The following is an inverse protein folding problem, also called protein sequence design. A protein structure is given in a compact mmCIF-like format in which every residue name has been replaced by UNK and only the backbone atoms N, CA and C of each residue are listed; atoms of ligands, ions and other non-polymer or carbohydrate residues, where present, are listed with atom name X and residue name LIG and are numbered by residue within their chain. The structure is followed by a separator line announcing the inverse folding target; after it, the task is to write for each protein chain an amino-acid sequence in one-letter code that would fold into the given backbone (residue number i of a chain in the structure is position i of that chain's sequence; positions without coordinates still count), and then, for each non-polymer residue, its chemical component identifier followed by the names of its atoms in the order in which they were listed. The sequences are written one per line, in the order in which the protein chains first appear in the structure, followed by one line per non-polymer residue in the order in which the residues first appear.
data_IF_577924681386
#
_entry.id   IF_577924681386
#
_cell.length_a   1.000
_cell.length_b   1.000
_cell.length_c   1.000
_cell.angle_alpha   90.00
_cell.angle_beta   90.00
_cell.angle_gamma   90.00
#
_symmetry.space_group_name_H-M   'P 1'
#
loop_
_entity.id
_entity.type
_entity.pdbx_description
1 polymer ?
#
# COMPACT_ATOMS: atom_id res chain seq x y z
N UNK A 1 -32.83 -6.65 -13.15
CA UNK A 1 -32.37 -7.30 -13.33
C UNK A 1 -33.69 -8.24 -12.94
N UNK A 2 -33.00 -8.39 -11.34
CA UNK A 2 -34.82 -9.68 -10.70
C UNK A 2 -35.29 -8.95 -10.45
N UNK A 3 -35.61 -7.90 -10.05
CA UNK A 3 -36.51 -6.61 -9.91
C UNK A 3 -37.37 -6.19 -10.93
N UNK A 4 -36.75 -5.52 -11.83
CA UNK A 4 -37.53 -5.86 -13.29
C UNK A 4 -38.37 -7.06 -13.86
N UNK A 5 -37.82 -8.36 -13.88
CA UNK A 5 -38.13 -9.25 -13.98
C UNK A 5 -39.55 -9.99 -12.87
N UNK A 6 -39.07 -9.52 -11.59
CA UNK A 6 -40.52 -9.26 -10.58
C UNK A 6 -41.49 -8.73 -11.36
N UNK A 7 -41.42 -6.96 -12.06
CA UNK A 7 -42.02 -6.53 -11.94
C UNK A 7 -43.31 -6.90 -13.44
N UNK A 8 -42.45 -7.03 -14.48
CA UNK A 8 -42.74 -7.75 -15.92
C UNK A 8 -43.79 -9.35 -15.49
N UNK A 9 -43.33 -9.89 -14.82
CA UNK A 9 -43.96 -11.35 -14.43
C UNK A 9 -45.48 -10.45 -13.66
N UNK A 10 -45.32 -9.62 -12.74
CA UNK A 10 -46.78 -9.06 -11.79
C UNK A 10 -47.35 -8.48 -12.72
N UNK A 11 -47.24 -7.68 -13.98
CA UNK A 11 -48.10 -7.08 -14.90
C UNK A 11 -48.60 -8.45 -15.91
N UNK A 12 -48.02 -9.19 -16.11
CA UNK A 12 -48.08 -10.63 -16.96
C UNK A 12 -49.73 -11.14 -15.98
N UNK A 13 -49.40 -11.46 -14.74
CA UNK A 13 -50.60 -11.99 -13.97
C UNK A 13 -51.64 -10.70 -14.03
N UNK A 14 -51.45 -9.50 -14.21
CA UNK A 14 -52.72 -8.79 -13.87
C UNK A 14 -53.34 -8.78 -15.34
N UNK A 15 -52.67 -8.89 -16.18
CA UNK A 15 -53.40 -9.25 -17.91
C UNK A 15 -53.59 -9.87 -17.95
N UNK A 16 -53.70 -11.20 -17.44
CA UNK A 16 -54.39 -12.66 -17.59
C UNK A 16 -55.55 -12.34 -16.59
N UNK A 17 -55.43 -12.09 -15.34
CA UNK A 17 -56.53 -11.98 -14.35
C UNK A 17 -57.79 -10.67 -15.19
N UNK A 18 -57.33 -9.66 -15.72
CA UNK A 18 -58.39 -9.11 -16.63
C UNK A 18 -58.95 -9.61 -17.58
N UNK A 19 -58.50 -10.52 -18.45
CA UNK A 19 -58.62 -11.55 -19.36
C UNK A 19 -59.57 -12.50 -18.93
N UNK A 20 -59.22 -13.06 -17.66
CA UNK A 20 -60.11 -14.07 -17.27
C UNK A 20 -61.19 -13.50 -16.84
N UNK A 21 -61.58 -12.15 -16.39
CA UNK A 21 -62.84 -11.42 -15.97
C UNK A 21 -63.36 -10.96 -16.98
N UNK A 22 -63.40 -10.79 -17.88
CA UNK A 22 -63.33 -10.94 -19.40
C UNK A 22 -64.17 -11.96 -20.08
N UNK A 23 -63.45 -13.27 -19.95
CA UNK A 23 -64.09 -14.40 -20.52
C UNK A 23 -65.28 -15.08 -19.36
N UNK A 24 -65.19 -14.77 -18.25
CA UNK A 24 -66.52 -14.86 -17.21
C UNK A 24 -67.47 -13.79 -17.64
N UNK A 25 -67.84 -13.30 -18.17
CA UNK A 25 -69.18 -12.50 -18.44
C UNK A 25 -69.46 -12.62 -19.66
N UNK A 26 -68.31 -13.32 -20.55
CA UNK A 26 -68.74 -13.87 -21.75
C UNK A 26 -69.77 -15.56 -21.67
N UNK A 27 -69.09 -16.50 -20.99
CA UNK A 27 -69.84 -17.48 -20.59
C UNK A 27 -69.96 -17.61 -19.26
N UNK A 28 -71.19 -17.38 -18.56
CA UNK A 28 -71.69 -17.76 -17.05
C UNK A 28 -71.59 -18.80 -16.57
N UNK A 29 -71.88 -19.71 -17.41
CA UNK A 29 -72.18 -21.14 -17.17
C UNK A 29 -70.94 -22.47 -17.21
N UNK A 30 -69.97 -22.35 -16.68
CA UNK A 30 -68.95 -23.84 -16.61
C UNK A 30 -68.22 -23.67 -15.61
N UNK A 31 -68.36 -24.17 -14.70
CA UNK A 31 -67.23 -24.48 -13.36
C UNK A 31 -66.26 -25.68 -14.06
N UNK A 32 -65.14 -25.30 -14.52
CA UNK A 32 -64.01 -25.59 -15.61
C UNK A 32 -62.81 -26.36 -14.28
N UNK A 33 -62.78 -26.80 -14.34
CA UNK A 33 -61.41 -27.37 -13.18
C UNK A 33 -60.17 -27.12 -13.90
N UNK A 34 -59.82 -27.07 -15.15
CA UNK A 34 -58.79 -25.89 -15.70
C UNK A 34 -58.84 -24.68 -15.49
N UNK A 35 -59.91 -23.84 -15.19
CA UNK A 35 -59.73 -22.70 -14.58
C UNK A 35 -59.61 -22.30 -13.59
N UNK A 36 -60.01 -23.38 -12.70
CA UNK A 36 -59.51 -23.13 -11.05
C UNK A 36 -58.12 -23.25 -11.36
N UNK A 37 -57.28 -24.73 -12.14
CA UNK A 37 -56.06 -24.73 -11.97
C UNK A 37 -55.60 -23.85 -12.61
N UNK A 38 -55.66 -23.18 -14.06
CA UNK A 38 -55.52 -21.58 -14.15
C UNK A 38 -54.94 -20.61 -13.22
N UNK A 39 -55.89 -20.21 -12.67
CA UNK A 39 -55.91 -18.92 -11.85
C UNK A 39 -55.13 -19.65 -9.96
N UNK A 40 -54.95 -20.84 -9.79
CA UNK A 40 -53.85 -21.38 -8.93
C UNK A 40 -52.57 -20.96 -9.34
N UNK A 41 -52.16 -21.05 -10.70
CA UNK A 41 -50.69 -21.10 -11.37
C UNK A 41 -50.80 -19.39 -11.30
N UNK A 42 -51.60 -18.74 -11.56
CA UNK A 42 -51.17 -17.31 -11.67
C UNK A 42 -51.54 -16.55 -10.32
N UNK A 43 -51.99 -17.33 -9.23
CA UNK A 43 -51.80 -16.69 -7.71
C UNK A 43 -50.50 -16.73 -7.27
N UNK A 44 -50.02 -18.54 -7.70
CA UNK A 44 -48.47 -19.01 -7.53
C UNK A 44 -47.51 -18.01 -8.14
N UNK A 45 -47.88 -17.85 -9.20
CA UNK A 45 -46.70 -17.23 -10.04
C UNK A 45 -46.75 -15.42 -9.50
N UNK A 46 -47.56 -14.75 -9.28
CA UNK A 46 -47.74 -13.23 -8.29
C UNK A 46 -47.04 -13.68 -6.89
N UNK A 47 -47.41 -14.46 -6.57
CA UNK A 47 -46.36 -14.83 -4.81
C UNK A 47 -45.05 -15.10 -4.84
N UNK A 48 -44.54 -15.35 -6.27
CA UNK A 48 -43.04 -15.91 -6.50
C UNK A 48 -42.80 -14.70 -7.08
N UNK A 49 -43.70 -13.77 -7.93
CA UNK A 49 -43.31 -12.31 -8.15
C UNK A 49 -42.80 -11.86 -7.39
N UNK A 50 -43.81 -11.37 -6.05
CA UNK A 50 -43.57 -10.68 -5.06
C UNK A 50 -42.15 -10.80 -4.33
N UNK A 51 -42.18 -12.39 -4.08
CA UNK A 51 -41.29 -12.61 -3.29
C UNK A 51 -39.47 -12.47 -3.77
N UNK A 52 -39.53 -12.65 -5.07
CA UNK A 52 -38.31 -12.03 -5.74
C UNK A 52 -38.06 -10.78 -5.93
N UNK A 53 -39.18 -9.97 -6.25
CA UNK A 53 -38.72 -8.55 -6.12
C UNK A 53 -38.06 -7.89 -4.51
N UNK A 54 -38.71 -8.50 -3.36
CA UNK A 54 -38.37 -8.13 -2.39
C UNK A 54 -37.06 -8.58 -1.75
N UNK A 55 -36.95 -9.67 -2.44
CA UNK A 55 -35.16 -10.36 -2.24
C UNK A 55 -34.69 -9.49 -2.90
N UNK A 56 -34.85 -8.93 -4.28
CA UNK A 56 -33.68 -7.95 -4.98
C UNK A 56 -34.10 -6.61 -4.57
N UNK A 57 -35.17 -6.07 -3.99
CA UNK A 57 -34.61 -4.97 -2.72
C UNK A 57 -33.73 -5.45 -1.74
N UNK A 58 -33.80 -6.33 -1.10
CA UNK A 58 -33.33 -6.53 0.30
C UNK A 58 -31.61 -6.30 -0.11
N UNK A 59 -31.24 -7.20 -1.24
CA UNK A 59 -29.83 -7.17 -1.87
C UNK A 59 -29.32 -5.87 -2.20
N UNK A 60 -30.19 -5.35 -2.67
CA UNK A 60 -29.91 -4.05 -3.10
C UNK A 60 -29.52 -2.88 -2.28
N UNK A 61 -30.25 -2.49 -1.18
CA UNK A 61 -29.91 -2.48 -0.05
C UNK A 61 -29.16 -2.68 1.42
N UNK A 62 -29.27 -3.94 1.45
CA UNK A 62 -28.13 -4.26 2.45
C UNK A 62 -27.22 -5.22 1.78
N UNK A 63 -27.03 -5.14 1.02
CA UNK A 63 -25.78 -5.79 0.54
C UNK A 63 -24.58 -4.96 -0.49
N UNK A 64 -25.15 -4.58 -1.83
CA UNK A 64 -25.01 -3.68 -2.68
C UNK A 64 -24.33 -2.48 -2.46
N UNK A 65 -25.48 -1.53 -1.67
CA UNK A 65 -24.95 -0.43 -1.04
C UNK A 65 -23.96 -0.22 -0.06
N UNK A 66 -24.13 -1.30 0.74
CA UNK A 66 -23.27 -0.66 1.75
C UNK A 66 -21.67 -1.76 1.31
N UNK A 67 -21.57 -2.50 0.21
CA UNK A 67 -20.52 -2.91 -0.15
C UNK A 67 -19.82 -1.82 -0.94
N UNK A 68 -20.42 -1.02 -1.65
CA UNK A 68 -20.25 0.21 -2.53
C UNK A 68 -19.69 1.13 -1.51
N UNK A 69 -20.00 1.39 -0.53
CA UNK A 69 -19.37 2.74 0.44
C UNK A 69 -18.76 1.64 1.17
N UNK A 70 -18.58 0.46 1.78
CA UNK A 70 -17.21 -0.16 2.49
C UNK A 70 -16.25 0.21 1.11
N UNK A 71 -16.13 -0.49 0.64
CA UNK A 71 -14.63 -0.33 -1.05
C UNK A 71 -14.43 0.83 -1.19
N UNK A 72 -15.68 2.03 -1.22
CA UNK A 72 -15.41 3.37 -1.78
C UNK A 72 -14.10 4.28 -0.29
N UNK A 73 -14.82 3.72 0.70
CA UNK A 73 -13.94 4.18 2.08
C UNK A 73 -12.35 3.31 2.29
N UNK A 74 -12.38 2.27 1.59
CA UNK A 74 -11.50 1.82 1.78
C UNK A 74 -10.65 1.97 0.47
N UNK A 75 -11.02 2.56 -0.41
CA UNK A 75 -9.91 2.64 -1.65
C UNK A 75 -9.84 4.24 -1.79
N UNK A 76 -9.93 4.97 -0.83
CA UNK A 76 -10.14 6.28 0.03
C UNK A 76 -8.74 6.06 0.78
N UNK A 77 -9.02 5.23 1.94
CA UNK A 77 -8.45 5.04 2.76
C UNK A 77 -6.78 4.37 2.33
N UNK A 78 -7.13 3.57 1.17
CA UNK A 78 -5.47 3.31 0.51
C UNK A 78 -4.63 3.93 -0.11
N UNK A 79 -5.56 5.32 -0.43
CA UNK A 79 -4.82 5.95 -0.92
C UNK A 79 -4.06 7.03 0.15
N UNK A 80 -4.64 7.13 0.96
CA UNK A 80 -3.88 7.77 2.06
C UNK A 80 -2.49 7.07 2.28
N UNK A 81 -2.96 5.73 2.46
CA UNK A 81 -1.69 5.03 2.80
C UNK A 81 -0.55 5.20 1.82
N UNK A 82 -0.82 4.80 0.59
CA UNK A 82 0.27 5.01 -0.53
C UNK A 82 0.86 6.62 -0.40
N UNK A 83 0.19 7.92 -0.64
CA UNK A 83 1.01 8.61 -0.66
C UNK A 83 1.55 9.00 0.50
N UNK A 84 1.19 8.44 2.26
CA UNK A 84 2.40 8.50 3.47
C UNK A 84 3.45 7.74 3.12
N UNK A 85 3.19 6.51 2.39
CA UNK A 85 4.61 5.43 2.08
C UNK A 85 5.41 6.25 0.98
N UNK A 86 5.06 6.95 0.29
CA UNK A 86 5.48 7.50 -0.74
C UNK A 86 6.80 8.93 -0.46
N UNK A 87 5.63 9.66 0.85
CA UNK A 87 6.62 11.15 1.99
C UNK A 87 7.26 10.13 2.21
N UNK A 88 6.99 8.83 2.56
CA UNK A 88 8.14 8.63 4.02
C UNK A 88 9.66 7.88 3.20
N UNK A 89 9.42 7.35 1.83
CA UNK A 89 10.34 7.00 0.86
C UNK A 89 11.33 8.27 0.15
N UNK A 90 10.46 8.97 0.14
CA UNK A 90 11.58 10.62 0.19
C UNK A 90 12.25 10.93 0.93
N UNK A 91 11.26 10.63 2.37
CA UNK A 91 12.46 11.29 3.76
C UNK A 91 13.83 10.39 4.10
N UNK A 92 13.42 9.31 4.11
CA UNK A 92 14.50 8.01 3.78
C UNK A 92 15.63 8.03 2.77
N UNK A 93 14.77 8.46 1.64
CA UNK A 93 16.18 8.96 0.11
C UNK A 93 16.93 9.77 0.76
N UNK A 94 16.17 11.12 0.96
CA UNK A 94 16.94 12.10 1.06
C UNK A 94 17.83 12.22 2.90
N UNK A 95 17.29 10.86 3.74
CA UNK A 95 18.42 11.41 4.70
C UNK A 95 19.35 10.00 4.77
N UNK A 96 19.54 9.01 3.44
CA UNK A 96 20.40 8.17 2.81
C UNK A 96 21.43 9.14 2.67
N UNK A 97 21.14 9.91 1.80
CA UNK A 97 21.88 10.68 0.74
C UNK A 97 22.78 11.76 1.52
N UNK A 98 22.14 12.17 3.52
CA UNK A 98 22.59 12.67 3.97
C UNK A 98 23.36 12.42 4.86
N UNK A 99 23.50 11.34 4.85
CA UNK A 99 24.38 10.15 6.20
C UNK A 99 25.30 9.51 4.85
N UNK A 100 25.05 9.20 3.63
CA UNK A 100 25.94 8.81 3.09
C UNK A 100 27.21 10.15 2.77
N UNK A 101 27.04 11.47 2.51
CA UNK A 101 27.19 12.36 2.29
C UNK A 101 28.10 13.06 3.82
N UNK A 102 27.98 12.72 5.04
CA UNK A 102 28.45 12.66 6.46
C UNK A 102 29.67 11.82 6.62
N UNK A 103 29.30 10.80 6.09
CA UNK A 103 30.59 9.47 6.50
C UNK A 103 31.60 9.60 5.20
N UNK A 104 31.07 10.32 4.53
CA UNK A 104 32.53 10.42 3.36
C UNK A 104 33.14 11.78 3.69
N UNK A 105 32.77 12.76 4.04
CA UNK A 105 33.34 13.71 4.47
C UNK A 105 34.06 13.56 6.11
N UNK A 106 33.81 12.55 6.64
CA UNK A 106 34.74 12.31 8.18
C UNK A 106 35.75 11.64 7.41
N UNK A 107 35.35 10.81 6.43
CA UNK A 107 36.37 9.72 5.99
C UNK A 107 37.46 10.53 5.71
N UNK A 108 37.27 11.57 4.28
CA UNK A 108 37.78 12.72 3.85
C UNK A 108 38.86 13.30 4.62
N UNK A 109 38.07 14.32 5.69
CA UNK A 109 38.99 14.81 6.81
C UNK A 109 39.85 13.97 7.45
N UNK A 110 39.92 12.54 7.67
CA UNK A 110 41.13 12.19 8.40
C UNK A 110 42.01 11.79 7.10
N UNK A 111 41.72 11.64 6.17
CA UNK A 111 42.53 11.31 4.96
C UNK A 111 43.48 12.71 5.16
N UNK A 112 42.87 13.75 4.92
CA UNK A 112 43.45 14.83 4.30
C UNK A 112 44.39 15.46 5.87
N UNK A 113 44.28 14.95 6.80
CA UNK A 113 45.12 14.65 7.97
C UNK A 113 46.40 14.76 8.05
N UNK A 114 46.16 13.43 7.84
CA UNK A 114 47.31 12.52 7.99
C UNK A 114 48.53 12.65 6.55
N UNK A 115 47.60 12.95 5.45
CA UNK A 115 48.43 13.57 4.10
C UNK A 115 48.89 14.51 4.61
N UNK A 116 48.72 15.87 5.50
CA UNK A 116 49.50 16.84 5.69
C UNK A 116 50.19 16.74 6.95
N UNK A 117 50.26 15.70 7.58
CA UNK A 117 51.45 15.43 8.42
C UNK A 117 52.83 14.90 7.99
N UNK A 118 52.20 13.62 6.61
CA UNK A 118 53.11 13.62 5.90
C UNK A 118 54.00 14.57 4.96
N UNK A 119 53.25 15.42 4.71
CA UNK A 119 53.59 16.64 3.51
C UNK A 119 54.62 17.30 5.12
N UNK A 120 54.50 17.64 5.66
CA UNK A 120 54.85 18.56 6.63
C UNK A 120 56.66 17.56 7.22
N UNK A 121 56.17 16.34 7.64
CA UNK A 121 57.86 15.64 8.23
C UNK A 121 58.77 15.26 6.78
N UNK A 122 57.90 15.75 5.76
CA UNK A 122 58.55 15.86 4.58
C UNK A 122 59.65 16.90 4.19
N UNK A 123 58.71 18.03 4.30
CA UNK A 123 59.22 19.28 4.48
C UNK A 123 61.11 19.33 5.17
N UNK A 124 59.99 19.02 6.69
CA UNK A 124 61.21 19.16 7.80
C UNK A 124 62.30 18.06 7.59
N UNK A 125 62.41 17.33 7.29
CA UNK A 125 63.63 16.63 6.65
C UNK A 125 64.21 17.13 5.76
N UNK A 126 63.75 18.08 4.73
CA UNK A 126 64.46 18.63 4.17
C UNK A 126 65.26 19.65 4.60
N UNK A 127 64.51 20.35 5.72
CA UNK A 127 65.08 21.65 5.98
C UNK A 127 66.25 20.87 7.27
N UNK A 128 66.49 20.00 7.43
CA UNK A 128 67.18 19.52 8.72
C UNK A 128 67.15 18.06 8.65
N UNK A 129 68.13 17.20 7.84
CA UNK A 129 68.45 16.20 7.24
C UNK A 129 69.57 15.63 8.47
N UNK A 130 68.42 14.56 9.62
CA UNK A 130 68.91 13.82 10.49
C UNK A 130 68.19 12.22 10.31
N UNK A 131 68.66 10.92 11.14
CA UNK A 131 68.00 10.23 11.16
C UNK A 131 66.96 10.30 11.74
N UNK A 132 66.50 10.86 13.08
CA UNK A 132 65.44 11.53 13.70
C UNK A 132 64.40 11.63 12.21
N UNK A 133 64.22 12.84 11.80
CA UNK A 133 63.97 13.48 10.65
C UNK A 133 63.40 12.92 10.02
N UNK A 134 64.26 11.87 9.57
CA UNK A 134 63.66 10.72 8.46
C UNK A 134 63.19 9.66 8.94
N UNK A 135 63.43 8.99 10.02
CA UNK A 135 62.51 8.15 10.75
C UNK A 135 61.06 8.73 10.55
N UNK A 136 60.50 10.19 11.02
CA UNK A 136 59.95 10.69 11.23
C UNK A 136 58.65 11.20 9.76
N UNK A 137 59.20 11.28 8.76
CA UNK A 137 59.10 10.74 7.90
C UNK A 137 58.59 9.37 7.06
N UNK A 138 58.86 8.65 7.30
CA UNK A 138 58.76 6.89 7.19
C UNK A 138 57.43 6.94 7.80
N UNK A 139 57.41 7.08 9.23
CA UNK A 139 56.05 7.04 10.26
C UNK A 139 55.13 7.19 9.62
N UNK A 140 55.43 9.37 9.41
CA UNK A 140 54.17 9.53 8.88
C UNK A 140 53.68 9.36 7.30
N UNK A 141 54.57 8.64 6.67
CA UNK A 141 53.85 8.27 5.25
C UNK A 141 53.41 6.84 5.32
N UNK A 142 53.78 6.39 6.60
CA UNK A 142 52.89 4.84 6.72
C UNK A 142 51.61 4.93 7.47
N UNK A 143 51.54 5.89 8.43
CA UNK A 143 50.21 6.03 8.96
C UNK A 143 49.41 6.76 7.85
N UNK A 144 49.61 7.39 6.53
CA UNK A 144 48.88 8.15 6.10
C UNK A 144 48.76 6.92 4.63
N UNK A 145 49.58 6.21 4.67
CA UNK A 145 49.49 4.59 3.73
C UNK A 145 47.68 4.08 4.69
N UNK A 146 48.17 3.74 5.53
CA UNK A 146 47.36 3.09 6.60
C UNK A 146 46.09 3.48 6.58
N UNK A 147 46.35 4.63 6.80
CA UNK A 147 44.84 5.55 6.88
C UNK A 147 43.95 5.59 5.42
N UNK A 148 44.81 5.67 4.32
CA UNK A 148 43.96 5.36 3.32
C UNK A 148 43.31 4.20 2.63
N UNK A 149 44.04 3.09 3.06
CA UNK A 149 43.42 1.84 3.28
C UNK A 149 42.48 1.78 4.08
N UNK A 150 42.28 2.37 5.19
CA UNK A 150 41.47 2.26 6.52
C UNK A 150 40.15 3.48 5.85
N UNK A 151 40.46 4.16 5.16
CA UNK A 151 39.48 5.35 4.68
C UNK A 151 38.72 4.57 3.78
N UNK A 152 39.44 3.60 2.81
CA UNK A 152 38.25 2.98 1.57
C UNK A 152 37.61 2.01 2.25
N UNK A 153 38.33 0.79 3.04
CA UNK A 153 37.19 -0.01 3.75
C UNK A 153 36.27 0.51 4.20
N UNK A 154 36.61 1.51 5.46
CA UNK A 154 35.57 2.16 5.73
C UNK A 154 34.07 2.92 4.71
N UNK A 155 34.68 3.41 3.87
CA UNK A 155 33.83 3.57 2.67
C UNK A 155 32.46 2.66 2.34
N UNK A 156 33.51 1.48 1.89
CA UNK A 156 33.09 0.07 1.56
C UNK A 156 31.80 0.04 2.35
N UNK A 157 32.28 -1.19 3.59
CA UNK A 157 31.70 -1.12 4.73
C UNK A 157 30.38 -0.43 5.12
N UNK A 158 30.83 0.90 4.70
CA UNK A 158 29.62 2.09 5.10
C UNK A 158 27.93 1.49 4.44
N UNK A 159 28.95 2.17 3.03
CA UNK A 159 28.03 1.71 1.93
C UNK A 159 27.28 0.33 1.88
N UNK A 160 27.91 -0.57 2.18
CA UNK A 160 27.31 -2.02 2.04
C UNK A 160 26.46 -2.31 2.72
N UNK A 161 26.86 -2.32 4.10
CA UNK A 161 26.25 -3.39 5.23
C UNK A 161 25.95 -2.09 6.34
N UNK A 162 26.15 -0.79 6.62
CA UNK A 162 26.29 0.12 7.79
C UNK A 162 25.26 1.08 7.61
N UNK A 163 24.58 1.31 6.47
CA UNK A 163 24.07 2.30 5.85
C UNK A 163 22.70 1.49 5.75
N UNK A 164 22.62 0.08 4.61
CA UNK A 164 21.34 -0.32 4.47
C UNK A 164 21.10 -0.64 5.75
N UNK A 165 21.87 -1.70 7.13
CA UNK A 165 21.25 -1.71 7.98
C UNK A 165 20.43 -0.88 9.02
N UNK A 166 21.14 0.43 9.32
CA UNK A 166 20.47 1.40 9.97
C UNK A 166 19.24 2.17 9.54
N UNK A 167 18.99 1.97 7.65
CA UNK A 167 17.72 2.15 7.07
C UNK A 167 16.66 0.64 7.81
N UNK A 168 17.31 -0.14 7.87
CA UNK A 168 15.85 -1.64 8.14
C UNK A 168 15.65 -1.17 8.84
N UNK A 169 16.62 -0.88 10.32
CA UNK A 169 15.67 -0.40 11.81
C UNK A 169 14.90 0.37 11.74
N UNK A 170 14.88 1.81 10.60
CA UNK A 170 14.42 3.24 10.80
C UNK A 170 13.31 2.47 10.61
N UNK A 171 12.90 1.27 9.37
CA UNK A 171 11.86 1.08 8.51
C UNK A 171 11.14 0.58 9.34
N UNK A 172 11.95 -0.66 10.19
CA UNK A 172 11.01 -1.84 11.24
C UNK A 172 10.72 -0.62 12.14
N UNK A 173 10.78 0.30 12.78
CA UNK A 173 10.60 1.24 14.12
C UNK A 173 9.18 2.07 13.40
N UNK A 174 9.38 2.38 12.12
CA UNK A 174 8.24 3.26 11.56
C UNK A 174 6.55 1.99 11.13
N UNK A 175 7.13 0.89 11.34
CA UNK A 175 6.16 -0.08 10.87
C UNK A 175 5.49 -0.37 12.10
N UNK A 176 6.23 -1.02 13.07
CA UNK A 176 6.29 -1.12 14.51
C UNK A 176 5.19 -0.23 14.86
N UNK A 177 4.94 1.40 15.03
CA UNK A 177 4.71 2.75 15.81
C UNK A 177 3.41 2.41 14.90
N UNK A 178 3.12 2.11 13.63
CA UNK A 178 1.79 2.24 13.13
C UNK A 178 1.19 1.29 13.57
N UNK A 179 1.69 -0.29 13.73
CA UNK A 179 0.56 -1.43 13.49
C UNK A 179 -0.05 -0.73 15.29
N UNK A 180 0.52 -0.51 16.08
CA UNK A 180 -0.18 -0.07 17.61
C UNK A 180 -1.28 1.03 17.09
N UNK A 181 -0.65 1.90 16.29
CA UNK A 181 -2.17 3.04 16.23
C UNK A 181 -3.04 2.40 15.56
N UNK A 182 -2.88 0.98 15.11
CA UNK A 182 -4.06 0.90 14.26
C UNK A 182 -5.17 -0.28 15.21
N UNK A 183 -4.84 -0.91 16.07
CA UNK A 183 -5.10 -1.34 17.27
C UNK A 183 -5.62 -0.79 17.90
N UNK A 184 -5.76 0.75 18.50
CA UNK A 184 -6.21 1.47 19.17
C UNK A 184 -7.64 2.38 18.66
N UNK A 185 -8.10 1.64 17.43
CA UNK A 185 -9.28 2.30 17.27
C UNK A 185 -10.25 1.70 16.89
#
# INVERSE_FOLDING_TARGET
MYEQHAEEMQMLVANFRKRNNELRKERPACPSSLFHTWEALLQEVEIDSQALGDIASILGRQVSRPLLERSFYRKMQSRKVFAHRESYETIIAKTEEKLAKAGRLTAQFALLQTRQEYKNAYVSYLASPTTESLSAYFNSHNAYIQQLHATNGMMEEFGNATLPSLLQLSVDDLMANYTVSCDER
#
